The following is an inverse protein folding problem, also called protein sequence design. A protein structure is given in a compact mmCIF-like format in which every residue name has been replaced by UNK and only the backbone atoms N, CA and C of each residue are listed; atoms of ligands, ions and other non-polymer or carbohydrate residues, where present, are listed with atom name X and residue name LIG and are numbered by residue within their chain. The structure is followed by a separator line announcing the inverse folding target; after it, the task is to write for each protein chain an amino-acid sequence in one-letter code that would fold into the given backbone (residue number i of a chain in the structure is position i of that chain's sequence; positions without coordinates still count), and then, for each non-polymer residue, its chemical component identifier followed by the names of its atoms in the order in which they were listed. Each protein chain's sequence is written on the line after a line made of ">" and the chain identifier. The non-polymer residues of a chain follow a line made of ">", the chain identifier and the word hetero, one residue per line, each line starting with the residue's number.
data_IF_879824801953
#
_entry.id   IF_879824801953
#
_cell.length_a   1.000
_cell.length_b   1.000
_cell.length_c   1.000
_cell.angle_alpha   90.00
_cell.angle_beta   90.00
_cell.angle_gamma   90.00
#
_symmetry.space_group_name_H-M   'P 1'
#
loop_
_entity.id
_entity.type
_entity.pdbx_description
1 polymer ?
#
# COMPACT_ATOMS: atom_id res chain seq x y z
N UNK A 1 -10.67 -18.06 26.36
CA UNK A 1 -9.31 -17.53 26.62
C UNK A 1 -9.49 -17.01 25.05
N UNK A 2 -9.47 -15.85 25.19
CA UNK A 2 -9.44 -14.60 23.79
C UNK A 2 -8.39 -13.25 24.32
N UNK A 3 -7.18 -14.21 23.90
CA UNK A 3 -6.21 -13.41 23.86
C UNK A 3 -6.04 -12.78 22.73
N UNK A 4 -5.86 -11.31 22.51
CA UNK A 4 -5.03 -10.72 21.78
C UNK A 4 -5.38 -9.37 20.89
N UNK A 5 -6.87 -8.62 21.46
CA UNK A 5 -7.50 -7.58 21.44
C UNK A 5 -6.50 -6.46 21.59
N UNK A 6 -5.11 -6.50 21.26
CA UNK A 6 -4.45 -5.33 21.80
C UNK A 6 -3.38 -5.05 20.43
N UNK A 7 -4.28 -4.08 19.42
CA UNK A 7 -3.01 -3.56 18.43
C UNK A 7 -3.62 -1.76 18.61
N UNK A 8 -3.06 -1.98 20.15
CA UNK A 8 -2.63 0.14 20.24
C UNK A 8 -2.89 0.38 18.63
N UNK A 9 -4.18 1.88 19.16
CA UNK A 9 -4.48 2.77 18.42
C UNK A 9 -3.00 3.52 17.76
N UNK A 10 -2.14 3.12 17.20
CA UNK A 10 -1.24 4.41 16.87
C UNK A 10 -1.57 5.46 16.13
N UNK A 11 -2.38 6.89 15.98
CA UNK A 11 -2.30 7.91 15.55
C UNK A 11 -1.92 7.48 14.09
N UNK A 12 -3.28 7.05 13.10
CA UNK A 12 -2.48 6.94 12.18
C UNK A 12 -3.27 8.43 11.02
N UNK A 13 -2.94 9.57 11.30
CA UNK A 13 -3.94 10.63 11.10
C UNK A 13 -3.61 11.00 9.81
N UNK A 14 -2.56 10.88 8.89
CA UNK A 14 -2.19 11.16 8.08
C UNK A 14 -2.49 10.02 6.39
N UNK A 15 -2.83 8.81 6.64
CA UNK A 15 -3.20 7.78 5.73
C UNK A 15 -4.41 6.88 6.02
N UNK A 16 -5.21 7.70 5.29
CA UNK A 16 -6.61 6.79 5.70
C UNK A 16 -6.52 4.85 5.45
N UNK A 17 -7.04 4.13 6.05
CA UNK A 17 -6.54 2.39 6.05
C UNK A 17 -7.09 1.95 4.33
N UNK A 18 -7.86 2.93 3.93
CA UNK A 18 -8.59 2.27 2.49
C UNK A 18 -7.64 2.79 1.70
N UNK A 19 -6.95 3.98 1.76
CA UNK A 19 -5.82 4.08 0.90
C UNK A 19 -4.66 3.59 0.81
N UNK A 20 -4.21 3.05 1.57
CA UNK A 20 -3.14 2.39 2.05
C UNK A 20 -3.11 0.97 1.36
N UNK A 21 -4.73 0.42 1.96
CA UNK A 21 -5.31 -1.33 1.24
C UNK A 21 -4.93 -0.74 -0.36
N UNK A 22 -5.90 0.49 -0.81
CA UNK A 22 -5.29 0.70 -2.33
C UNK A 22 -3.92 0.45 -3.29
N UNK A 23 -3.26 1.51 -2.59
CA UNK A 23 -1.92 1.82 -2.21
C UNK A 23 -0.94 0.03 -2.37
N UNK A 24 -1.21 -0.42 -1.52
CA UNK A 24 -0.75 -1.92 -1.20
C UNK A 24 -0.99 -3.05 -2.63
N UNK A 25 -2.72 -2.81 -2.78
CA UNK A 25 -2.93 -3.68 -3.74
C UNK A 25 -2.37 -3.44 -5.25
N UNK A 26 -2.10 -2.10 -5.65
CA UNK A 26 -1.85 -1.52 -6.89
C UNK A 26 -0.09 -1.97 -6.50
N UNK A 27 0.79 -1.74 -5.03
CA UNK A 27 2.31 -1.98 -5.57
C UNK A 27 2.03 -3.58 -5.48
N UNK A 28 1.19 -4.19 -5.23
CA UNK A 28 1.82 -5.90 -5.07
C UNK A 28 1.56 -6.34 -6.53
N UNK A 29 0.48 -6.27 -7.45
CA UNK A 29 0.17 -6.56 -8.37
C UNK A 29 1.44 -6.02 -9.70
N UNK A 30 1.40 -4.76 -9.56
CA UNK A 30 2.29 -3.94 -10.70
C UNK A 30 3.17 -3.35 -10.05
N UNK A 31 3.54 -3.55 -8.86
CA UNK A 31 5.11 -3.28 -8.39
C UNK A 31 5.56 -1.16 -8.17
N UNK A 32 6.25 -0.61 -9.58
CA UNK A 32 6.37 0.51 -9.52
C UNK A 32 5.86 1.10 -11.34
N UNK A 33 5.17 -0.02 -11.82
CA UNK A 33 4.87 0.61 -13.03
C UNK A 33 3.39 0.84 -13.19
N UNK A 34 3.56 2.22 -12.75
CA UNK A 34 2.10 3.19 -12.41
C UNK A 34 1.26 3.46 -13.68
N UNK A 35 1.21 3.24 -14.78
CA UNK A 35 0.97 3.53 -16.06
C UNK A 35 0.13 1.84 -15.95
N UNK A 36 0.41 0.91 -15.56
CA UNK A 36 -0.30 -0.64 -15.95
C UNK A 36 -0.96 -0.22 -14.29
N UNK A 37 -0.51 0.11 -13.35
CA UNK A 37 -1.87 0.50 -12.34
C UNK A 37 -2.95 1.39 -12.58
N UNK A 38 -2.83 2.66 -13.75
CA UNK A 38 -3.81 3.18 -13.65
C UNK A 38 -4.70 2.41 -14.87
N UNK A 39 -4.58 1.57 -15.20
CA UNK A 39 -5.54 0.45 -16.35
C UNK A 39 -5.90 -0.66 -15.20
N UNK A 40 -5.48 -0.55 -13.70
CA UNK A 40 -5.67 -1.73 -13.23
C UNK A 40 -7.50 -2.14 -13.17
N UNK A 41 -8.37 -2.94 -13.06
CA UNK A 41 -9.61 -3.10 -12.55
C UNK A 41 -9.74 -2.45 -11.09
N UNK A 42 -8.80 -2.93 -10.21
CA UNK A 42 -8.68 -2.12 -8.51
C UNK A 42 -8.32 -0.75 -8.15
N UNK A 43 -8.56 0.27 -9.88
CA UNK A 43 -8.10 1.41 -9.60
C UNK A 43 -9.53 2.15 -10.11
N UNK A 44 -10.23 1.95 -8.50
CA UNK A 44 -11.62 2.52 -8.31
C UNK A 44 -11.78 3.83 -8.21
N UNK A 45 -10.51 4.36 -7.46
CA UNK A 45 -10.44 6.05 -7.96
C UNK A 45 -10.48 6.54 -8.79
N UNK A 46 -9.65 5.83 -10.28
CA UNK A 46 -9.78 6.16 -11.66
C UNK A 46 -8.51 7.01 -11.35
N UNK A 47 -7.73 6.68 -10.70
CA UNK A 47 -6.27 7.87 -10.28
C UNK A 47 -5.65 7.81 -11.45
N UNK A 48 -5.00 8.51 -12.44
CA UNK A 48 -3.78 8.91 -13.22
C UNK A 48 -2.49 8.10 -12.49
N UNK A 49 -1.65 7.38 -13.39
CA UNK A 49 -0.23 7.15 -12.93
C UNK A 49 0.40 8.20 -11.83
N UNK A 50 0.18 9.62 -12.02
CA UNK A 50 0.73 10.57 -11.37
C UNK A 50 -0.11 10.58 -10.24
N UNK A 51 -1.38 10.49 -10.14
CA UNK A 51 -2.03 10.64 -8.54
C UNK A 51 -1.61 9.24 -7.55
N UNK A 52 -1.55 8.09 -8.25
CA UNK A 52 -1.21 7.03 -7.78
C UNK A 52 0.47 6.81 -7.15
N UNK A 53 1.20 7.27 -7.97
CA UNK A 53 2.64 7.74 -7.57
C UNK A 53 2.48 8.21 -6.32
N UNK A 54 1.75 9.85 -5.97
CA UNK A 54 1.69 10.71 -5.02
C UNK A 54 0.85 9.36 -3.97
N UNK A 55 -0.14 9.08 -4.03
CA UNK A 55 -0.37 8.04 -2.95
C UNK A 55 0.30 7.30 -2.29
N UNK A 56 1.40 6.32 -3.23
CA UNK A 56 2.46 4.84 -3.15
C UNK A 56 3.24 6.60 -1.80
N UNK A 57 4.25 7.62 -2.85
CA UNK A 57 5.08 8.10 -2.09
C UNK A 57 4.04 8.82 -0.49
N UNK A 58 2.85 9.24 -0.29
CA UNK A 58 2.37 9.44 0.88
C UNK A 58 2.45 8.30 1.69
N UNK A 59 2.03 6.90 1.41
CA UNK A 59 2.19 6.01 1.98
C UNK A 59 3.40 5.57 2.86
N UNK A 60 4.89 5.58 2.06
CA UNK A 60 5.70 5.70 2.29
C UNK A 60 6.52 6.49 3.49
N UNK A 61 5.48 7.64 3.10
CA UNK A 61 6.10 9.01 4.21
C UNK A 61 5.49 8.98 5.44
N UNK A 62 4.22 8.13 5.64
CA UNK A 62 3.17 7.80 6.19
C UNK A 62 3.83 6.67 7.42
N UNK A 63 3.84 5.76 6.51
CA UNK A 63 4.66 4.39 7.16
C UNK A 63 5.65 3.63 6.73
N UNK A 64 6.73 4.56 7.26
CA UNK A 64 8.59 3.71 6.26
C UNK A 64 8.05 2.35 6.47
N UNK A 65 7.96 1.57 7.96
CA UNK A 65 8.51 0.98 8.43
C UNK A 65 7.59 -0.66 7.91
N UNK A 66 6.00 -0.13 7.72
CA UNK A 66 5.35 -0.81 7.29
C UNK A 66 5.37 -0.96 5.24
N UNK A 67 5.37 -0.33 4.89
CA UNK A 67 5.80 0.03 3.83
C UNK A 67 7.55 -0.95 3.61
N UNK A 68 8.38 -0.76 4.24
CA UNK A 68 9.39 -1.20 3.82
C UNK A 68 8.94 -3.19 4.04
N UNK A 69 8.40 -3.70 5.32
CA UNK A 69 8.10 -4.33 5.74
C UNK A 69 7.49 -5.42 4.41
N UNK A 70 6.34 -4.65 3.80
CA UNK A 70 5.46 -5.19 2.57
C UNK A 70 6.51 -5.46 1.70
N UNK A 71 7.38 -4.53 1.39
CA UNK A 71 8.04 -4.87 -0.15
C UNK A 71 9.08 -5.61 -0.13
N UNK A 72 9.38 -5.97 1.36
CA UNK A 72 10.21 -7.10 1.57
C UNK A 72 9.95 -8.26 1.29
N UNK A 73 8.65 -8.82 1.54
CA UNK A 73 7.59 -9.63 1.58
C UNK A 73 7.53 -9.83 -0.03
N UNK A 74 6.93 -8.68 -0.58
CA UNK A 74 6.79 -9.01 -2.00
C UNK A 74 8.01 -9.59 -2.90
N UNK A 75 9.45 -8.95 -2.34
CA UNK A 75 10.52 -9.77 -3.14
C UNK A 75 10.77 -11.17 -2.69
N UNK A 76 10.69 -11.26 -2.01
CA UNK A 76 10.67 -13.13 -1.03
C UNK A 76 9.66 -13.97 -2.08
N UNK A 77 8.36 -13.74 -2.22
CA UNK A 77 7.36 -14.64 -2.77
C UNK A 77 8.07 -14.38 -4.32
N UNK A 78 8.50 -13.16 -5.15
CA UNK A 78 9.22 -13.53 -6.30
C UNK A 78 10.24 -14.56 -6.39
N UNK A 79 10.82 -14.65 -5.77
CA UNK A 79 12.26 -15.57 -5.98
C UNK A 79 11.74 -16.77 -5.43
N UNK A 80 10.60 -17.84 -5.74
CA UNK A 80 10.52 -19.14 -5.52
C UNK A 80 10.07 -19.93 -6.46
#
# INVERSE_FOLDING_TARGET
>A
MEAEASLRGKNRTTCSTDMTEYVQHMVKEHNEDYKAMARDEKNYYQDTPKQIKRKVELYKRCHPEEYAAFIASLQSRKSS
#
